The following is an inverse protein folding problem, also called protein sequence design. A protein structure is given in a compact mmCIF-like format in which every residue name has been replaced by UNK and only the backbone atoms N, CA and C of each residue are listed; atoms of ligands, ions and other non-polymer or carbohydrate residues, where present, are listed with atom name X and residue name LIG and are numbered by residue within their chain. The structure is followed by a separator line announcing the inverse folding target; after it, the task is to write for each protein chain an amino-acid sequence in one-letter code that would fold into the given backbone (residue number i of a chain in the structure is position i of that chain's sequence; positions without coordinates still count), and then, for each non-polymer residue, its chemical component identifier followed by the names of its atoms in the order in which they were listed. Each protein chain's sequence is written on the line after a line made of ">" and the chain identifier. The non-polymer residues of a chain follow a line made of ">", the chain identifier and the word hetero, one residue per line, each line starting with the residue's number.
data_IF_720991130214
#
_entry.id   IF_720991130214
#
_cell.length_a   1.000
_cell.length_b   1.000
_cell.length_c   1.000
_cell.angle_alpha   90.00
_cell.angle_beta   90.00
_cell.angle_gamma   90.00
#
_symmetry.space_group_name_H-M   'P 1'
#
loop_
_entity.id
_entity.type
_entity.pdbx_description
1 polymer ?
#
# COMPACT_ATOMS: atom_id res chain seq x y z
N UNK A 1 4.49 -8.69 16.38
CA UNK A 1 2.70 -8.57 16.58
C UNK A 1 2.43 -7.32 15.94
N UNK A 2 3.13 -6.30 15.23
CA UNK A 2 2.51 -4.88 14.60
C UNK A 2 2.43 -5.20 13.20
N UNK A 3 2.93 -6.00 12.45
CA UNK A 3 2.33 -6.40 11.21
C UNK A 3 1.07 -7.19 11.33
N UNK A 4 0.78 -8.18 11.65
CA UNK A 4 -0.60 -8.65 11.95
C UNK A 4 -1.66 -7.48 12.06
N UNK A 5 -1.58 -6.80 12.27
CA UNK A 5 -2.48 -5.73 12.74
C UNK A 5 -2.59 -4.73 11.40
N UNK A 6 -1.70 -4.48 10.95
CA UNK A 6 -1.57 -3.50 9.82
C UNK A 6 -1.77 -3.98 8.41
N UNK A 7 -1.73 -5.44 8.55
CA UNK A 7 -2.17 -6.55 7.08
C UNK A 7 -3.42 -6.52 7.19
N UNK A 8 -4.01 -6.97 8.50
CA UNK A 8 -5.38 -6.61 8.83
C UNK A 8 -6.75 -5.86 8.42
N UNK A 9 -5.52 -4.34 8.51
CA UNK A 9 -6.36 -3.47 8.15
C UNK A 9 -6.18 -2.89 6.77
N UNK A 10 -5.36 -3.14 5.94
CA UNK A 10 -5.24 -2.83 4.19
C UNK A 10 -6.33 -3.84 3.94
N UNK A 11 -6.14 -5.30 4.46
CA UNK A 11 -6.92 -5.95 3.78
C UNK A 11 -8.38 -5.35 4.15
N UNK A 12 -8.99 -5.15 5.54
CA UNK A 12 -10.10 -4.95 5.58
C UNK A 12 -10.30 -3.59 4.81
N UNK A 13 -10.18 -2.79 4.54
CA UNK A 13 -10.08 -1.44 3.69
C UNK A 13 -10.63 -1.86 2.46
N UNK A 14 -9.44 -2.72 1.94
CA UNK A 14 -10.01 -3.20 0.36
C UNK A 14 -11.26 -3.89 0.77
N UNK A 15 -11.34 -5.04 1.39
CA UNK A 15 -13.01 -5.22 1.64
C UNK A 15 -14.04 -4.42 1.35
N UNK A 16 -13.96 -2.88 2.50
CA UNK A 16 -14.94 -2.36 2.40
C UNK A 16 -14.67 -1.35 1.05
N UNK A 17 -14.08 -1.33 0.44
CA UNK A 17 -13.96 -0.43 -1.24
C UNK A 17 -14.32 -1.30 -2.15
N UNK A 18 -14.56 -2.77 -1.86
CA UNK A 18 -15.04 -3.78 -2.79
C UNK A 18 -16.83 -3.91 -2.18
N UNK A 19 -17.03 -3.14 -0.76
CA UNK A 19 -18.53 -3.47 -0.56
C UNK A 19 -19.46 -2.47 -1.44
N UNK A 20 -18.18 -1.31 -1.09
CA UNK A 20 -19.19 0.04 -1.88
C UNK A 20 -18.70 -0.27 -3.72
N UNK A 21 -18.25 -0.73 -4.31
CA UNK A 21 -18.30 -1.17 -5.54
C UNK A 21 -19.84 -1.88 -5.98
N UNK A 22 -19.24 -3.28 -4.97
CA UNK A 22 -20.65 -4.06 -4.91
C UNK A 22 -22.01 -3.51 -4.77
N UNK A 23 -22.20 -2.39 -3.94
CA UNK A 23 -23.29 -1.80 -3.50
C UNK A 23 -23.75 -0.68 -4.97
N UNK A 24 -22.31 0.13 -5.57
CA UNK A 24 -23.07 1.08 -6.56
C UNK A 24 -23.28 -0.01 -7.87
N UNK A 25 -22.73 -1.23 -7.53
CA UNK A 25 -22.95 -2.14 -9.32
C UNK A 25 -24.53 -2.54 -9.27
N UNK A 26 -24.54 -2.84 -8.30
CA UNK A 26 -26.12 -3.71 -8.21
C UNK A 26 -27.23 -3.28 -7.78
N UNK A 27 -27.29 -1.47 -8.19
CA UNK A 27 -28.10 -0.37 -8.40
C UNK A 27 -28.98 -0.36 -7.07
N UNK A 28 -30.11 0.42 -7.60
CA UNK A 28 -31.37 0.26 -6.45
C UNK A 28 -31.34 1.31 -5.82
N UNK A 29 -30.05 1.92 -5.42
CA UNK A 29 -29.92 2.85 -4.58
C UNK A 29 -30.83 4.22 -5.20
N UNK A 30 -30.91 4.84 -3.82
CA UNK A 30 -31.48 6.73 -4.11
C UNK A 30 -30.23 7.22 -4.96
N UNK A 31 -30.47 8.44 -5.33
CA UNK A 31 -29.70 9.56 -5.92
C UNK A 31 -28.71 9.31 -5.14
N UNK A 32 -29.16 9.90 -3.26
CA UNK A 32 -28.24 10.60 -2.34
C UNK A 32 -27.51 9.65 -1.42
N UNK A 33 -28.30 8.23 -1.75
CA UNK A 33 -27.30 6.72 -0.94
C UNK A 33 -26.07 6.61 -2.04
N UNK A 34 -26.43 6.56 -3.35
CA UNK A 34 -25.47 6.23 -4.55
C UNK A 34 -24.23 7.22 -4.00
N UNK A 35 -24.53 8.81 -3.94
CA UNK A 35 -23.43 9.91 -3.28
C UNK A 35 -22.59 9.17 -2.51
N UNK A 36 -23.73 8.82 -1.39
CA UNK A 36 -22.51 8.30 -0.36
C UNK A 36 -21.74 7.42 -0.17
N UNK A 37 -22.08 6.66 -0.83
CA UNK A 37 -21.75 5.12 -1.04
C UNK A 37 -20.21 5.70 -1.74
N UNK A 38 -20.60 6.48 -3.00
CA UNK A 38 -19.54 6.93 -3.92
C UNK A 38 -18.39 7.71 -3.01
N UNK A 39 -18.82 8.61 -2.11
CA UNK A 39 -17.67 9.86 -1.61
C UNK A 39 -17.09 8.54 -0.55
N UNK A 40 -17.45 7.54 0.55
CA UNK A 40 -17.19 6.80 1.04
C UNK A 40 -16.36 5.80 0.42
N UNK A 41 -16.16 5.38 -1.03
CA UNK A 41 -15.55 4.44 -1.84
C UNK A 41 -14.13 5.37 -2.06
N UNK A 42 -14.39 6.63 -2.83
CA UNK A 42 -13.30 7.05 -3.04
C UNK A 42 -12.57 7.48 -1.84
N UNK A 43 -12.95 7.75 -1.14
CA UNK A 43 -12.23 8.04 0.49
C UNK A 43 -10.98 7.15 0.72
N UNK A 44 -11.91 5.45 0.86
CA UNK A 44 -11.40 4.55 0.76
C UNK A 44 -10.16 4.02 -0.45
N UNK A 45 -10.11 3.98 -1.66
CA UNK A 45 -9.34 4.35 -2.64
C UNK A 45 -7.80 5.17 -2.31
N UNK A 46 -8.35 6.46 -1.88
CA UNK A 46 -7.34 7.32 -1.74
C UNK A 46 -6.64 6.74 -0.58
N UNK A 47 -7.22 6.44 0.81
CA UNK A 47 -6.16 5.61 1.66
C UNK A 47 -5.59 4.52 0.86
N UNK A 48 -6.08 3.97 0.08
CA UNK A 48 -5.30 2.33 0.03
C UNK A 48 -4.19 2.78 -1.27
N UNK A 49 -4.36 3.40 -2.17
CA UNK A 49 -3.24 4.24 -2.82
C UNK A 49 -2.35 5.26 -2.05
N UNK A 50 -2.07 6.21 -0.48
CA UNK A 50 -1.27 5.96 0.06
C UNK A 50 -0.53 5.02 1.11
N UNK A 51 -1.00 4.31 1.30
CA UNK A 51 -0.36 3.21 2.21
C UNK A 51 0.38 2.61 0.74
N UNK A 52 -0.07 2.19 -0.27
CA UNK A 52 0.42 1.68 -1.17
C UNK A 52 1.86 2.73 -1.16
N UNK A 53 2.03 3.15 -1.97
CA UNK A 53 2.81 4.49 -2.35
C UNK A 53 3.63 4.36 -0.96
N UNK A 54 3.48 4.57 0.26
CA UNK A 54 4.79 5.22 1.57
C UNK A 54 4.87 3.86 1.54
N UNK A 55 4.52 2.03 1.23
CA UNK A 55 4.92 1.12 1.24
C UNK A 55 6.13 0.98 0.06
N UNK A 56 5.75 1.50 -1.28
CA UNK A 56 6.57 1.20 -2.42
C UNK A 56 8.02 2.01 -1.91
N UNK A 57 7.81 3.20 -1.34
CA UNK A 57 8.75 4.32 -1.02
C UNK A 57 9.80 3.63 0.37
N UNK A 58 9.26 2.72 1.12
CA UNK A 58 10.39 1.95 1.63
C UNK A 58 10.44 0.48 1.73
N UNK A 59 10.27 0.00 0.31
CA UNK A 59 10.45 -1.54 -0.44
C UNK A 59 11.73 -0.67 -1.07
N UNK A 60 11.94 0.27 -1.73
CA UNK A 60 12.68 0.91 -2.63
C UNK A 60 14.18 1.37 -1.93
N UNK A 61 14.02 2.17 -0.70
CA UNK A 61 14.74 2.84 0.27
C UNK A 61 15.65 1.41 1.09
N UNK A 62 14.99 0.42 1.01
CA UNK A 62 15.57 -1.15 1.41
C UNK A 62 16.22 -1.40 0.38
N UNK A 63 15.72 -1.72 -0.79
CA UNK A 63 16.79 -2.02 -2.13
C UNK A 63 17.83 -1.40 -2.33
N UNK A 64 17.90 0.08 -2.29
CA UNK A 64 19.28 0.82 -2.26
C UNK A 64 20.23 0.90 -1.17
N UNK A 65 19.44 0.73 0.29
CA UNK A 65 20.80 0.68 1.36
C UNK A 65 21.63 -0.84 0.85
N UNK A 66 20.41 -1.80 0.68
CA UNK A 66 21.00 -3.40 0.27
C UNK A 66 22.39 -3.13 -0.76
N UNK A 67 22.06 -2.41 -1.46
CA UNK A 67 22.99 -2.15 -2.79
C UNK A 67 24.19 -1.63 -2.68
N UNK A 68 23.99 -0.43 -1.67
CA UNK A 68 25.38 0.22 -0.97
C UNK A 68 25.48 -0.25 -0.36
N UNK A 69 25.37 -1.42 0.42
CA UNK A 69 25.90 -2.62 1.80
C UNK A 69 26.89 -3.42 0.72
N UNK A 70 26.07 -3.65 0.01
CA UNK A 70 26.85 -4.91 -1.48
C UNK A 70 28.22 -4.13 -2.01
N UNK A 71 28.12 -3.36 -2.89
CA UNK A 71 28.99 -2.34 -3.34
C UNK A 71 30.39 -2.10 -1.98
N UNK A 72 30.14 -1.44 -1.20
CA UNK A 72 30.83 -1.10 -0.36
C UNK A 72 31.71 -2.40 0.31
N UNK A 73 31.01 -3.39 0.59
CA UNK A 73 31.53 -4.58 1.30
C UNK A 73 32.47 -5.59 -0.38
N UNK A 74 32.83 -4.82 -1.83
CA UNK A 74 33.38 -5.55 -2.56
C UNK A 74 34.32 -4.84 -2.82
N UNK A 75 34.36 -3.70 -2.39
CA UNK A 75 35.48 -2.38 -2.10
C UNK A 75 36.14 -2.40 -0.95
N UNK A 76 36.07 -3.14 0.04
CA UNK A 76 36.67 -3.72 0.99
C UNK A 76 37.91 -4.92 0.81
N UNK A 77 37.07 -5.63 -0.26
CA UNK A 77 37.31 -6.67 -0.59
C UNK A 77 38.59 -6.71 -1.31
N UNK A 78 38.46 -5.97 -2.10
CA UNK A 78 39.04 -5.66 -3.46
C UNK A 78 40.66 -4.69 -2.80
N UNK A 79 40.60 -3.92 -1.82
CA UNK A 79 41.85 -3.18 -1.20
C UNK A 79 42.63 -3.70 -0.22
N UNK A 80 42.36 -5.59 0.17
CA UNK A 80 42.51 -5.92 1.04
C UNK A 80 43.35 -7.15 0.21
N UNK A 81 43.48 -7.11 -1.27
CA UNK A 81 43.91 -8.04 -1.87
C UNK A 81 45.29 -7.00 -2.99
N UNK A 82 45.80 -6.11 -2.93
CA UNK A 82 46.48 -5.03 -3.19
C UNK A 82 47.94 -4.73 -2.39
#
# INVERSE_FOLDING_TARGET
>A
MQNESEEASFEQLMVNLEECVSRLESGGLSLNLATEVYEKGMALAAEAGRRLSETELRVTNIKAKYQEMMERSEEVIKDEHE
#
